data_IF_502680884070
#
_entry.id   IF_502680884070
#
_cell.length_a   1.000
_cell.length_b   1.000
_cell.length_c   1.000
_cell.angle_alpha   90.00
_cell.angle_beta   90.00
_cell.angle_gamma   90.00
#
_symmetry.space_group_name_H-M   'P 1'
#
loop_
_entity.id
_entity.type
_entity.pdbx_description
1 polymer ?
#
# COMPACT_ATOMS: atom_id res chain seq x y z
N UNK A 1 -19.75 -20.07 -65.03
CA UNK A 1 -18.63 -18.46 -64.58
C UNK A 1 -19.75 -17.74 -66.07
N UNK A 2 -20.09 -16.74 -64.45
CA UNK A 2 -21.16 -15.73 -65.03
C UNK A 2 -20.85 -14.66 -64.07
N UNK A 3 -19.95 -13.25 -64.26
CA UNK A 3 -19.88 -12.32 -63.15
C UNK A 3 -21.47 -11.54 -63.77
N UNK A 4 -22.20 -10.54 -62.33
CA UNK A 4 -21.81 -9.64 -62.14
C UNK A 4 -21.42 -8.48 -61.52
N UNK A 5 -21.77 -7.37 -61.69
CA UNK A 5 -21.36 -6.03 -61.11
C UNK A 5 -21.00 -5.53 -60.22
N UNK A 6 -19.76 -4.23 -60.16
CA UNK A 6 -20.05 -4.03 -59.21
C UNK A 6 -21.15 -2.53 -58.62
N UNK A 7 -21.42 -2.70 -57.77
CA UNK A 7 -21.83 -1.01 -57.26
C UNK A 7 -21.23 -0.79 -55.91
N UNK A 8 -21.28 0.62 -56.00
CA UNK A 8 -20.44 1.35 -55.05
C UNK A 8 -20.68 1.03 -53.53
N UNK A 9 -19.36 1.74 -52.65
CA UNK A 9 -19.42 1.86 -51.37
C UNK A 9 -20.52 3.19 -50.62
N UNK A 10 -21.15 3.18 -49.95
CA UNK A 10 -21.78 3.99 -49.87
C UNK A 10 -20.93 4.11 -48.26
N UNK A 11 -20.08 4.96 -47.95
CA UNK A 11 -19.22 4.90 -47.43
C UNK A 11 -19.99 6.42 -46.12
N UNK A 12 -20.57 6.28 -45.06
CA UNK A 12 -20.98 6.99 -44.49
C UNK A 12 -20.38 8.36 -43.98
N UNK A 13 -20.02 9.12 -44.49
CA UNK A 13 -19.00 9.84 -44.03
C UNK A 13 -20.51 10.89 -42.96
N UNK A 14 -19.92 10.51 -41.50
CA UNK A 14 -20.19 11.34 -40.89
C UNK A 14 -19.85 12.55 -40.82
N UNK A 15 -21.00 13.73 -40.67
CA UNK A 15 -20.44 15.11 -40.70
C UNK A 15 -19.43 15.59 -39.88
N UNK A 16 -17.98 16.20 -39.66
CA UNK A 16 -17.97 16.65 -38.46
C UNK A 16 -18.81 17.71 -37.59
N UNK A 17 -19.38 17.50 -36.47
CA UNK A 17 -19.75 18.32 -35.25
C UNK A 17 -19.57 19.56 -35.55
N UNK A 18 -20.86 20.31 -36.31
CA UNK A 18 -20.65 21.97 -36.22
C UNK A 18 -20.75 22.60 -35.34
N UNK A 19 -19.46 23.22 -34.94
CA UNK A 19 -18.81 23.75 -33.64
C UNK A 19 -20.17 25.13 -33.73
N UNK A 20 -20.84 25.44 -32.39
CA UNK A 20 -21.06 27.01 -32.93
C UNK A 20 -20.23 27.89 -32.71
N UNK A 21 -20.46 29.10 -33.47
CA UNK A 21 -19.59 29.64 -33.93
C UNK A 21 -19.20 30.67 -32.55
N UNK A 22 -17.49 30.71 -32.08
CA UNK A 22 -17.21 31.02 -30.98
C UNK A 22 -17.78 32.49 -30.96
N UNK A 23 -18.59 32.84 -29.74
CA UNK A 23 -18.57 34.35 -29.38
C UNK A 23 -17.61 35.40 -29.53
N UNK A 24 -17.71 36.69 -30.31
CA UNK A 24 -16.65 36.91 -30.07
C UNK A 24 -16.35 37.87 -28.65
N UNK A 25 -15.10 37.58 -28.03
CA UNK A 25 -14.52 37.77 -26.76
C UNK A 25 -13.63 38.85 -26.91
N UNK A 26 -13.34 39.77 -26.10
CA UNK A 26 -12.62 40.31 -25.82
C UNK A 26 -11.65 39.63 -25.20
N UNK A 27 -10.52 39.28 -25.38
CA UNK A 27 -9.26 39.03 -24.91
C UNK A 27 -8.95 40.08 -23.78
N UNK A 28 -8.84 40.14 -22.56
CA UNK A 28 -8.93 41.27 -21.34
C UNK A 28 -7.07 40.80 -21.67
N UNK A 29 -5.85 41.68 -21.09
CA UNK A 29 -4.88 41.43 -20.62
C UNK A 29 -4.33 40.29 -19.52
N UNK A 30 -4.32 39.58 -19.94
CA UNK A 30 -3.98 38.04 -18.73
C UNK A 30 -2.85 38.47 -18.35
N UNK A 31 -2.13 38.30 -17.02
CA UNK A 31 -0.95 38.25 -16.96
C UNK A 31 -0.56 36.88 -17.01
N UNK A 32 0.61 36.44 -17.53
CA UNK A 32 0.84 34.85 -17.74
C UNK A 32 1.17 34.61 -16.16
N UNK A 33 1.01 33.35 -15.75
CA UNK A 33 1.30 33.01 -14.40
C UNK A 33 2.53 32.97 -14.74
N UNK A 34 3.28 33.06 -13.38
CA UNK A 34 4.87 32.85 -13.67
C UNK A 34 4.62 31.43 -13.46
N UNK A 35 6.00 31.17 -14.98
CA UNK A 35 6.10 29.42 -14.14
C UNK A 35 7.06 29.39 -13.94
N UNK A 36 6.59 28.34 -12.62
CA UNK A 36 7.85 27.77 -12.52
C UNK A 36 9.06 27.48 -12.85
N UNK A 37 10.19 27.95 -12.45
CA UNK A 37 11.71 28.33 -13.36
C UNK A 37 12.43 26.65 -12.79
N UNK A 38 12.61 25.57 -13.05
CA UNK A 38 13.12 24.41 -12.76
C UNK A 38 12.34 22.91 -13.79
N UNK A 39 13.36 22.02 -13.57
CA UNK A 39 13.27 20.98 -14.09
C UNK A 39 12.01 20.25 -13.87
N UNK A 40 10.74 20.03 -14.87
CA UNK A 40 9.40 19.26 -14.62
C UNK A 40 9.66 18.27 -13.98
N UNK A 41 10.47 17.49 -13.97
CA UNK A 41 10.69 15.79 -13.44
C UNK A 41 11.81 16.05 -12.27
N UNK A 42 11.69 14.86 -11.19
CA UNK A 42 12.33 15.26 -10.75
C UNK A 42 14.20 14.50 -11.12
N UNK A 43 14.97 15.93 -10.80
CA UNK A 43 16.87 15.46 -11.02
C UNK A 43 17.09 14.33 -10.75
N UNK A 44 16.52 13.83 -9.12
CA UNK A 44 17.23 12.40 -9.05
C UNK A 44 16.07 11.33 -9.47
N UNK A 45 16.38 10.22 -9.76
CA UNK A 45 15.13 9.35 -10.09
C UNK A 45 14.77 8.98 -8.84
N UNK A 46 13.19 8.48 -8.72
CA UNK A 46 12.47 8.20 -7.62
C UNK A 46 12.87 6.61 -6.96
N UNK A 47 12.97 6.52 -5.79
CA UNK A 47 13.67 5.16 -4.93
C UNK A 47 12.18 4.36 -5.69
N UNK A 48 12.80 2.95 -6.11
CA UNK A 48 12.06 2.31 -6.30
C UNK A 48 12.18 0.71 -6.16
N UNK A 49 12.43 0.69 -5.17
CA UNK A 49 13.63 -0.30 -4.18
C UNK A 49 12.29 -1.40 -3.40
N UNK A 50 11.00 -2.00 -4.36
CA UNK A 50 9.90 -2.97 -3.21
C UNK A 50 10.96 -4.02 -2.44
N UNK A 51 10.37 -4.24 -0.85
CA UNK A 51 11.05 -5.18 -0.47
C UNK A 51 11.21 -6.37 -1.21
N UNK A 52 12.26 -7.37 -0.75
CA UNK A 52 12.19 -8.90 -1.13
C UNK A 52 11.39 -9.48 -0.13
N UNK A 53 10.78 -10.50 -0.97
CA UNK A 53 9.64 -11.95 -0.06
C UNK A 53 10.56 -12.53 1.05
N UNK A 54 10.61 -12.21 2.09
CA UNK A 54 10.75 -13.13 2.97
C UNK A 54 10.00 -13.18 4.78
N UNK A 55 10.60 -14.55 5.14
CA UNK A 55 10.05 -15.16 6.21
C UNK A 55 11.16 -14.54 7.45
N UNK A 56 10.68 -14.07 8.46
CA UNK A 56 11.88 -14.02 9.90
C UNK A 56 10.47 -14.09 11.11
N UNK A 57 11.07 -14.47 11.99
CA UNK A 57 10.32 -14.56 13.27
C UNK A 57 11.18 -13.74 14.38
N UNK A 58 10.54 -12.86 14.83
CA UNK A 58 10.89 -11.84 16.18
C UNK A 58 10.64 -11.49 17.05
N UNK A 59 11.28 -11.57 18.24
CA UNK A 59 11.04 -11.90 19.78
C UNK A 59 10.25 -10.79 20.03
N UNK A 60 9.02 -10.38 20.58
CA UNK A 60 8.69 -9.20 20.96
C UNK A 60 8.83 -8.94 22.59
N UNK A 61 9.62 -7.75 23.08
CA UNK A 61 9.73 -7.58 24.00
C UNK A 61 8.19 -7.28 24.74
N UNK A 62 8.21 -7.79 26.04
CA UNK A 62 6.87 -7.93 26.84
C UNK A 62 6.38 -6.71 27.09
N UNK A 63 5.26 -6.09 26.87
CA UNK A 63 4.65 -4.93 27.48
C UNK A 63 4.71 -4.47 28.93
N UNK A 64 4.78 -3.33 29.08
CA UNK A 64 5.07 -2.69 30.50
C UNK A 64 3.64 -3.06 31.22
N UNK A 65 3.64 -3.75 31.85
CA UNK A 65 2.28 -3.56 32.70
C UNK A 65 1.56 -1.93 32.90
N UNK A 66 2.54 -0.97 33.32
CA UNK A 66 1.62 0.32 33.73
C UNK A 66 1.52 0.73 32.15
N UNK A 67 2.00 0.89 30.97
CA UNK A 67 1.65 1.40 29.45
C UNK A 67 0.93 1.00 28.16
N UNK A 68 1.25 -0.41 29.43
CA UNK A 68 0.37 -1.34 28.10
C UNK A 68 1.16 -1.39 27.24
N UNK A 69 2.64 -1.23 26.56
CA UNK A 69 3.31 -1.02 25.95
C UNK A 69 5.17 -1.83 26.13
N UNK A 70 5.15 -2.62 24.93
CA UNK A 70 6.77 -2.94 25.02
C UNK A 70 7.77 -2.26 23.98
N UNK A 71 9.06 -2.57 24.22
CA UNK A 71 9.95 -2.13 23.10
C UNK A 71 9.21 -2.10 22.21
N UNK A 72 10.14 -1.78 20.70
CA UNK A 72 10.09 -1.93 19.25
C UNK A 72 11.22 -2.52 19.30
N UNK A 73 10.88 -3.93 18.09
CA UNK A 73 11.49 -4.66 17.71
C UNK A 73 11.72 -4.26 15.87
N UNK A 74 12.82 -4.14 15.70
CA UNK A 74 12.99 -4.27 14.38
C UNK A 74 12.93 -5.90 13.86
N UNK A 75 12.16 -5.05 12.72
CA UNK A 75 12.21 -7.33 11.74
C UNK A 75 13.50 -7.44 10.91
N UNK A 76 14.44 -8.05 11.25
CA UNK A 76 15.45 -8.16 9.94
C UNK A 76 15.93 -8.50 8.98
N UNK A 77 15.81 -7.68 8.25
CA UNK A 77 16.21 -7.72 6.68
C UNK A 77 14.59 -7.10 6.14
N UNK A 78 14.10 -6.62 6.66
CA UNK A 78 12.41 -6.01 6.44
C UNK A 78 11.90 -4.15 7.02
N UNK A 79 11.39 -3.54 5.93
CA UNK A 79 11.05 -2.43 6.64
C UNK A 79 10.04 -1.97 7.36
N UNK A 80 9.76 -3.47 8.51
CA UNK A 80 9.06 -4.03 9.43
C UNK A 80 9.31 -3.43 10.74
N UNK A 81 8.62 -2.70 11.61
CA UNK A 81 9.04 -2.63 13.32
C UNK A 81 7.44 -2.86 13.54
N UNK A 82 7.61 -4.17 14.63
CA UNK A 82 6.57 -4.82 15.38
C UNK A 82 6.56 -4.25 16.98
N UNK A 83 5.68 -4.08 18.21
CA UNK A 83 5.65 -3.35 19.20
C UNK A 83 4.40 -4.26 19.60
N UNK A 84 5.26 -4.59 21.03
CA UNK A 84 3.87 -5.36 21.69
C UNK A 84 2.99 -4.39 22.15
N UNK A 85 1.72 -4.31 21.89
CA UNK A 85 1.06 -2.67 22.49
C UNK A 85 -0.63 -2.91 22.42
N UNK A 86 -1.44 -2.80 23.14
CA UNK A 86 -2.88 -2.83 23.20
C UNK A 86 -3.73 -1.75 23.71
N UNK A 87 -4.47 -1.72 23.50
CA UNK A 87 -5.01 -0.30 23.83
C UNK A 87 -6.39 -1.02 25.37
N UNK A 88 -6.51 -0.13 25.81
CA UNK A 88 -7.34 -0.48 27.16
C UNK A 88 -8.17 -1.12 27.17
N UNK A 89 -8.41 -2.04 27.92
CA UNK A 89 -8.95 -3.44 27.69
C UNK A 89 -9.54 -4.56 26.54
N UNK A 90 -7.84 -4.26 26.34
CA UNK A 90 -6.79 -5.65 25.44
C UNK A 90 -5.75 -6.09 25.52
N UNK A 91 -5.53 -7.46 25.43
CA UNK A 91 -4.20 -7.98 25.96
C UNK A 91 -2.91 -7.81 24.82
N UNK A 92 -1.99 -7.32 25.23
CA UNK A 92 -0.70 -6.99 24.01
C UNK A 92 -0.32 -8.57 23.85
N UNK A 93 0.38 -9.04 22.55
CA UNK A 93 0.97 -10.33 22.48
C UNK A 93 2.49 -10.05 22.70
N UNK A 94 2.29 -11.84 23.02
CA UNK A 94 3.67 -12.11 23.59
C UNK A 94 4.07 -13.32 22.75
N UNK A 95 5.74 -13.29 23.31
CA UNK A 95 6.33 -14.38 22.54
C UNK A 95 6.87 -14.51 20.90
N UNK A 96 7.02 -15.16 20.31
CA UNK A 96 7.91 -14.61 19.47
C UNK A 96 6.55 -14.34 17.78
N UNK A 97 6.59 -13.55 17.02
CA UNK A 97 5.83 -13.10 15.84
C UNK A 97 6.83 -13.33 14.81
N UNK A 98 6.27 -14.81 13.41
CA UNK A 98 7.06 -14.99 12.57
C UNK A 98 6.39 -14.13 11.73
N UNK A 99 6.85 -12.94 10.91
CA UNK A 99 7.30 -12.22 9.75
C UNK A 99 6.61 -12.89 8.44
N UNK A 100 6.22 -12.71 7.63
CA UNK A 100 5.92 -12.91 6.10
C UNK A 100 5.91 -11.65 5.31
N UNK A 101 6.75 -11.52 4.56
CA UNK A 101 6.68 -10.48 3.60
C UNK A 101 6.11 -11.13 2.05
N UNK A 102 5.25 -10.79 1.61
CA UNK A 102 5.49 -11.36 0.58
C UNK A 102 6.12 -10.62 -0.89
N UNK A 103 5.88 -11.23 -2.03
CA UNK A 103 6.82 -10.71 -3.13
C UNK A 103 5.37 -9.45 -3.70
N UNK A 104 6.03 -8.34 -4.28
CA UNK A 104 5.41 -7.67 -4.98
C UNK A 104 4.12 -8.07 -6.25
N UNK A 105 4.71 -9.13 -6.89
CA UNK A 105 3.73 -9.68 -7.95
C UNK A 105 2.59 -10.60 -7.22
N UNK A 106 2.92 -11.40 -5.60
CA UNK A 106 1.83 -11.63 -5.03
C UNK A 106 0.93 -10.84 -4.90
N UNK A 107 1.26 -9.76 -4.17
CA UNK A 107 0.31 -8.14 -3.82
C UNK A 107 -0.48 -8.03 -5.02
N UNK A 108 0.11 -7.84 -6.09
CA UNK A 108 -0.59 -7.62 -7.13
C UNK A 108 -1.81 -8.78 -7.74
N UNK A 109 -1.65 -9.87 -7.53
CA UNK A 109 -2.32 -10.80 -7.65
C UNK A 109 -3.44 -10.68 -6.74
N UNK A 110 -3.22 -10.58 -5.43
CA UNK A 110 -4.49 -10.21 -4.71
C UNK A 110 -4.95 -8.51 -4.64
N UNK A 111 -4.71 -7.93 -5.68
CA UNK A 111 -5.23 -6.86 -5.81
C UNK A 111 -4.73 -6.00 -5.27
N UNK A 112 -3.46 -5.59 -4.80
CA UNK A 112 -3.16 -4.68 -3.93
C UNK A 112 -2.08 -4.42 -4.38
N UNK A 113 -1.61 -3.01 -4.53
CA UNK A 113 -1.01 -2.50 -5.04
C UNK A 113 -0.01 -1.54 -4.23
N UNK A 114 0.73 -2.34 -3.84
CA UNK A 114 1.63 -2.07 -2.86
C UNK A 114 2.42 -3.32 -1.51
N UNK A 115 3.00 -3.37 -0.06
CA UNK A 115 3.65 -4.31 0.20
C UNK A 115 2.20 -5.21 0.92
N UNK A 116 2.75 -6.64 0.71
CA UNK A 116 1.76 -7.55 1.48
C UNK A 116 2.74 -8.56 2.86
N UNK A 117 1.92 -8.36 3.99
CA UNK A 117 2.49 -9.02 4.67
C UNK A 117 1.53 -9.72 5.77
N UNK A 118 2.31 -10.63 6.34
CA UNK A 118 1.37 -11.39 7.34
C UNK A 118 2.44 -11.46 8.66
N UNK A 119 1.54 -11.47 9.58
CA UNK A 119 2.03 -12.32 11.14
C UNK A 119 1.07 -12.97 11.63
N UNK A 120 2.13 -13.57 12.07
CA UNK A 120 1.88 -15.02 13.40
C UNK A 120 2.37 -15.14 14.41
N UNK A 121 1.50 -15.34 15.75
CA UNK A 121 2.15 -15.63 17.02
C UNK A 121 2.98 -16.71 16.93
N UNK A 122 4.12 -16.91 17.45
CA UNK A 122 5.04 -18.16 18.17
C UNK A 122 5.23 -18.10 19.19
N UNK A 123 6.21 -19.35 19.87
CA UNK A 123 6.83 -19.07 21.10
C UNK A 123 8.07 -18.36 20.72
N UNK A 124 8.27 -17.47 21.49
CA UNK A 124 9.79 -17.04 21.37
C UNK A 124 10.75 -17.89 20.93
N UNK A 125 12.17 -17.67 20.36
CA UNK A 125 13.13 -18.22 19.51
C UNK A 125 13.72 -18.92 20.62
N UNK A 126 14.22 -18.28 21.59
CA UNK A 126 14.32 -19.20 23.08
C UNK A 126 13.74 -20.13 23.52
N UNK A 127 12.66 -19.99 23.48
CA UNK A 127 11.72 -21.32 24.24
C UNK A 127 10.58 -20.49 25.32
N UNK A 128 11.56 -19.20 25.98
CA UNK A 128 11.25 -18.91 27.61
C UNK A 128 9.96 -18.31 27.61
N UNK A 129 9.30 -18.09 26.12
CA UNK A 129 7.94 -17.25 26.42
C UNK A 129 6.87 -17.96 24.99
N UNK A 130 6.16 -18.64 25.93
CA UNK A 130 4.80 -18.93 25.04
C UNK A 130 4.28 -18.14 24.21
N UNK A 131 3.62 -18.29 23.10
CA UNK A 131 2.77 -17.65 21.99
C UNK A 131 1.31 -16.90 22.89
N UNK A 132 1.29 -16.13 23.45
CA UNK A 132 0.51 -15.11 23.55
C UNK A 132 -0.72 -14.07 22.47
N UNK A 133 -1.61 -14.67 22.07
CA UNK A 133 -2.39 -13.99 21.09
C UNK A 133 -2.98 -12.77 21.92
N UNK A 134 -3.11 -11.20 21.06
CA UNK A 134 -3.04 -10.25 21.22
C UNK A 134 -2.74 -9.00 20.70
N UNK A 135 -2.47 -7.90 20.75
CA UNK A 135 -2.81 -6.72 19.82
C UNK A 135 -0.95 -6.45 19.80
N UNK A 136 -0.85 -6.09 18.18
CA UNK A 136 0.83 -5.75 18.32
C UNK A 136 0.51 -4.68 17.47
N UNK A 137 1.20 -3.50 17.39
CA UNK A 137 1.31 -1.85 16.75
C UNK A 137 2.66 -3.03 15.75
N UNK A 138 1.96 -2.64 14.45
CA UNK A 138 3.05 -3.04 13.32
C UNK A 138 3.50 -1.76 12.66
N UNK A 139 4.54 -0.98 12.09
CA UNK A 139 5.34 -0.11 11.80
C UNK A 139 5.56 -0.53 10.32
N UNK A 140 5.29 0.22 9.06
CA UNK A 140 5.69 -0.32 7.90
C UNK A 140 6.81 0.98 7.67
N UNK A 141 7.91 1.28 7.30
CA UNK A 141 9.08 2.23 6.59
C UNK A 141 9.06 2.08 5.17
N UNK A 142 8.15 3.02 4.73
CA UNK A 142 7.83 3.11 2.97
C UNK A 142 8.95 3.77 2.13
N UNK A 143 9.78 4.73 2.76
CA UNK A 143 10.97 5.33 2.26
C UNK A 143 11.57 4.84 1.09
N UNK A 144 11.78 3.50 0.84
CA UNK A 144 12.85 2.64 -0.25
C UNK A 144 11.51 2.39 -1.69
N UNK A 145 10.51 2.61 -1.52
CA UNK A 145 9.38 2.65 -2.52
C UNK A 145 8.83 3.59 -2.89
N UNK A 146 8.42 4.87 -2.01
CA UNK A 146 7.72 5.60 -1.98
C UNK A 146 7.61 6.60 -3.07
N UNK A 147 8.74 6.17 -3.74
CA UNK A 147 8.98 6.79 -5.36
C UNK A 147 8.53 6.68 -6.36
N UNK A 148 7.83 5.12 -6.43
CA UNK A 148 7.02 4.54 -7.35
C UNK A 148 5.92 4.81 -7.70
N UNK A 149 5.19 5.65 -6.54
CA UNK A 149 3.48 5.86 -7.03
C UNK A 149 3.82 7.18 -7.37
N UNK A 150 4.64 8.46 -7.06
CA UNK A 150 5.06 9.68 -7.56
C UNK A 150 4.76 10.93 -6.19
N UNK A 151 4.51 11.76 -6.94
CA UNK A 151 3.66 12.79 -5.57
C UNK A 151 2.71 12.56 -5.15
N UNK A 152 2.34 12.66 -3.53
CA UNK A 152 1.00 12.89 -2.98
C UNK A 152 0.83 10.78 -2.33
N UNK A 153 1.77 10.14 -2.48
CA UNK A 153 1.67 8.64 -1.77
C UNK A 153 1.76 8.50 -0.70
N UNK A 154 2.43 9.20 0.14
CA UNK A 154 2.00 8.88 1.61
C UNK A 154 0.74 9.83 2.15
N UNK A 155 -0.36 10.57 1.42
CA UNK A 155 -1.52 10.74 1.48
C UNK A 155 -2.45 9.94 1.31
N UNK A 156 -1.90 8.88 0.48
CA UNK A 156 -2.65 7.65 -0.31
C UNK A 156 -2.54 6.55 0.66
N UNK A 157 -1.70 6.63 1.31
CA UNK A 157 -1.47 5.08 2.08
C UNK A 157 -2.18 4.75 3.31
N UNK A 158 -2.92 3.67 2.79
CA UNK A 158 -3.56 3.07 3.87
C UNK A 158 -3.29 1.38 4.41
N UNK A 159 -3.48 1.18 5.68
CA UNK A 159 -3.53 -0.42 6.02
C UNK A 159 -4.90 -1.04 5.68
N UNK A 160 -5.45 -1.68 5.27
CA UNK A 160 -6.32 -3.03 4.99
C UNK A 160 -5.53 -4.16 5.07
N UNK A 161 -6.61 -4.60 6.54
CA UNK A 161 -6.50 -6.72 6.81
C UNK A 161 -7.28 -6.90 6.06
N UNK A 162 -6.75 -8.34 5.76
CA UNK A 162 -7.61 -9.29 4.07
C UNK A 162 -7.72 -10.40 4.76
N UNK A 163 -8.19 -11.39 4.39
CA UNK A 163 -8.69 -12.62 4.98
C UNK A 163 -8.01 -13.54 4.01
N UNK A 164 -7.55 -14.85 4.96
CA UNK A 164 -6.03 -15.75 4.55
C UNK A 164 -6.08 -16.38 3.61
N UNK A 165 -7.65 -16.34 2.42
CA UNK A 165 -7.90 -17.29 2.01
C UNK A 165 -7.04 -16.31 0.38
N UNK A 166 -6.70 -15.04 0.23
CA UNK A 166 -6.22 -14.24 -0.52
C UNK A 166 -4.92 -14.92 -0.19
N UNK A 167 -4.11 -15.57 0.06
CA UNK A 167 -3.19 -16.21 -0.18
C UNK A 167 -2.93 -17.68 -1.02
N UNK A 168 -3.97 -18.36 -0.70
CA UNK A 168 -4.22 -19.27 -2.10
C UNK A 168 -5.43 -18.85 -3.04
N UNK A 169 -6.17 -18.09 -2.56
CA UNK A 169 -7.35 -18.35 -3.37
C UNK A 169 -7.40 -16.18 -4.15
N UNK A 170 -6.18 -15.74 -4.53
CA UNK A 170 -6.38 -14.66 -4.71
C UNK A 170 -7.34 -13.80 -5.69
N UNK A 171 -7.63 -14.49 -6.87
CA UNK A 171 -8.59 -14.27 -7.91
C UNK A 171 -10.30 -14.81 -7.27
N UNK A 172 -10.65 -14.93 -6.10
CA UNK A 172 -11.56 -14.65 -5.77
C UNK A 172 -11.95 -13.25 -4.91
N UNK A 173 -13.62 -12.70 -5.34
CA UNK A 173 -13.49 -11.74 -5.05
C UNK A 173 -13.82 -11.33 -3.59
N UNK A 174 -14.40 -12.50 -2.76
CA UNK A 174 -14.91 -12.47 -1.51
C UNK A 174 -12.80 -12.82 -0.37
N UNK A 175 -12.43 -12.89 -0.91
CA UNK A 175 -11.10 -13.10 -0.28
C UNK A 175 -10.26 -11.71 -0.86
N UNK A 176 -10.83 -11.05 -1.86
CA UNK A 176 -10.33 -9.34 -1.81
C UNK A 176 -11.00 -8.53 -0.89
N UNK A 177 -12.22 -8.69 -0.87
CA UNK A 177 -12.62 -8.15 0.69
C UNK A 177 -12.06 -7.63 1.91
N UNK A 178 -11.10 -6.08 1.74
CA UNK A 178 -10.25 -5.86 2.59
C UNK A 178 -11.08 -4.73 3.57
N UNK A 179 -10.65 -5.16 4.82
CA UNK A 179 -11.14 -3.97 5.83
C UNK A 179 -10.32 -3.49 6.35
N UNK A 180 -10.49 -1.95 6.23
CA UNK A 180 -9.99 -1.06 6.92
C UNK A 180 -9.26 -0.89 8.25
N UNK A 181 -8.16 -0.83 8.28
CA UNK A 181 -7.59 -1.01 9.82
C UNK A 181 -7.54 0.30 10.12
N UNK A 182 -7.63 0.49 11.79
CA UNK A 182 -7.08 1.72 12.10
C UNK A 182 -5.41 2.18 12.41
N UNK A 183 -4.81 3.48 11.19
CA UNK A 183 -3.61 3.71 10.98
C UNK A 183 -3.35 5.30 11.66
N UNK A 184 -2.26 4.86 11.89
CA UNK A 184 -1.37 6.76 11.58
C UNK A 184 0.10 7.07 11.29
N UNK A 185 -0.25 7.80 10.47
CA UNK A 185 0.68 7.90 9.27
C UNK A 185 1.06 8.98 9.44
N UNK A 186 3.11 9.33 9.73
CA UNK A 186 3.51 10.23 10.15
C UNK A 186 4.51 10.62 8.80
N UNK A 187 3.99 11.72 7.98
CA UNK A 187 4.20 11.60 6.76
C UNK A 187 6.14 12.25 6.21
N UNK A 188 6.03 13.11 7.58
CA UNK A 188 7.36 13.32 7.57
C UNK A 188 8.95 12.44 7.56
N UNK A 189 8.35 11.85 8.53
CA UNK A 189 9.66 10.46 8.19
C UNK A 189 9.10 9.61 8.12
N UNK A 190 8.33 9.41 7.05
CA UNK A 190 7.72 8.12 5.89
C UNK A 190 7.73 6.94 7.13
N UNK A 191 6.76 6.32 8.00
CA UNK A 191 6.89 5.37 8.79
C UNK A 191 4.91 5.69 9.14
N UNK A 192 4.55 4.07 8.55
CA UNK A 192 2.89 4.09 8.13
C UNK A 192 2.62 3.26 9.91
N UNK A 193 1.95 3.27 10.36
CA UNK A 193 1.55 2.32 11.94
C UNK A 193 0.08 2.08 11.81
N UNK A 194 0.15 0.89 11.82
CA UNK A 194 -1.57 0.01 12.39
C UNK A 194 -1.06 -1.05 13.68
N UNK A 195 -2.26 -0.73 13.96
CA UNK A 195 -2.48 -1.90 15.01
C UNK A 195 -3.14 -3.55 14.99
N UNK A 196 -2.46 -4.46 14.62
CA UNK A 196 -2.89 -5.81 14.54
C UNK A 196 -3.60 -6.06 15.82
N UNK A 197 -5.16 -6.85 15.70
CA UNK A 197 -5.29 -7.60 16.62
C UNK A 197 -5.55 -9.14 16.38
N UNK A 198 -4.18 -10.29 16.68
CA UNK A 198 -4.02 -11.50 16.15
C UNK A 198 -4.48 -12.65 17.61
#
# INVERSE_FOLDING_TARGET
MTLPALAADQSVQAAPPVFEKPIPTTMGKVKPRTVTKGPRTPVIPPERTWPKAATTVVDLPDAEAKTGAGKSARVPGLSLTLRSEAKSGAEPARGGVETRVLSHEAAQKAGVDGVMFTLRGRDSRDGKTKAQSGQVRSTLDYSSFAGAYGGGYASRLTFVELPSCVLTTPASEACRTSKPVKTINAPRTRPLRRRASH
#
